data_IF_413873857326
#
_entry.id   IF_413873857326
#
_cell.length_a   1.000
_cell.length_b   1.000
_cell.length_c   1.000
_cell.angle_alpha   90.00
_cell.angle_beta   90.00
_cell.angle_gamma   90.00
#
_symmetry.space_group_name_H-M   'P 1'
#
loop_
_entity.id
_entity.type
_entity.pdbx_description
1 polymer ?
#
# COMPACT_ATOMS: atom_id res chain seq x y z
N UNK A 1 0.90 -6.92 -11.53
CA UNK A 1 2.24 -6.99 -11.53
C UNK A 1 2.58 -8.16 -10.42
N UNK A 2 3.40 -8.89 -10.47
CA UNK A 2 4.20 -9.97 -9.60
C UNK A 2 5.68 -9.89 -9.47
N UNK A 3 5.91 -9.96 -7.77
CA UNK A 3 7.01 -9.82 -7.48
C UNK A 3 7.80 -11.27 -7.53
N UNK A 4 9.43 -11.26 -7.97
CA UNK A 4 10.11 -12.64 -7.52
C UNK A 4 11.20 -12.54 -6.20
N UNK A 5 11.40 -11.32 -6.17
CA UNK A 5 11.99 -11.00 -4.76
C UNK A 5 11.67 -10.15 -3.93
N UNK A 6 11.87 -10.08 -2.24
CA UNK A 6 11.58 -9.24 -1.30
C UNK A 6 12.21 -7.82 -1.64
N UNK A 7 13.52 -7.68 -2.54
CA UNK A 7 13.98 -6.24 -2.78
C UNK A 7 13.23 -5.47 -3.32
N UNK A 8 12.41 -6.20 -4.17
CA UNK A 8 11.34 -6.01 -5.47
C UNK A 8 10.23 -4.87 -4.69
N UNK A 9 9.81 -5.61 -3.83
CA UNK A 9 8.60 -4.67 -2.79
C UNK A 9 9.00 -4.03 -1.74
N UNK A 10 10.96 -4.18 -1.26
CA UNK A 10 11.19 -3.19 -0.67
C UNK A 10 11.25 -1.72 -1.67
N UNK A 11 11.68 -1.91 -2.79
CA UNK A 11 11.78 -0.71 -3.70
C UNK A 11 10.75 0.34 -3.39
N UNK A 12 9.61 -0.64 -3.92
CA UNK A 12 8.20 0.14 -3.62
C UNK A 12 8.45 1.34 -2.50
N UNK A 13 8.49 0.02 -1.06
CA UNK A 13 8.11 0.56 0.01
C UNK A 13 9.04 1.92 0.06
N UNK A 14 10.54 1.84 0.08
CA UNK A 14 11.47 2.59 0.32
C UNK A 14 11.00 4.01 -0.67
N UNK A 15 10.51 3.69 -2.14
CA UNK A 15 10.36 5.00 -2.58
C UNK A 15 9.14 5.41 -1.91
N UNK A 16 8.05 5.33 -1.71
CA UNK A 16 6.62 5.40 -1.14
C UNK A 16 7.42 6.39 0.32
N UNK A 17 8.35 5.50 1.44
CA UNK A 17 8.18 6.35 2.40
C UNK A 17 8.86 7.48 2.11
N UNK A 18 10.20 7.61 1.16
CA UNK A 18 10.62 8.74 0.63
C UNK A 18 9.91 9.82 -0.26
N UNK A 19 8.70 9.17 -0.60
CA UNK A 19 7.77 10.11 -1.08
C UNK A 19 8.55 10.68 -2.63
N UNK A 20 9.12 9.15 -3.40
CA UNK A 20 10.07 9.48 -4.49
C UNK A 20 8.66 8.61 -5.77
N UNK A 21 7.94 7.72 -5.29
CA UNK A 21 7.24 7.12 -6.51
C UNK A 21 6.55 8.34 -7.08
N UNK A 22 6.79 8.10 -8.66
CA UNK A 22 6.42 9.07 -9.07
C UNK A 22 4.57 9.05 -9.70
N UNK A 23 3.99 10.54 -9.33
CA UNK A 23 2.45 10.53 -9.50
C UNK A 23 1.60 9.62 -10.17
N UNK A 24 2.29 9.41 -11.49
CA UNK A 24 2.06 8.23 -12.86
C UNK A 24 1.66 6.96 -12.20
N UNK A 25 2.81 6.51 -11.45
CA UNK A 25 3.18 5.02 -10.82
C UNK A 25 2.77 4.52 -9.89
N UNK A 26 2.03 5.91 -8.74
CA UNK A 26 1.32 5.64 -7.89
C UNK A 26 0.04 5.10 -8.00
N UNK A 27 -0.53 3.88 -7.81
CA UNK A 27 -1.43 2.77 -8.54
C UNK A 27 -2.07 2.36 -7.53
N UNK A 28 -3.14 1.41 -7.99
CA UNK A 28 -3.81 0.48 -6.80
C UNK A 28 -2.77 -0.56 -6.25
N UNK A 29 -2.15 -0.97 -7.20
CA UNK A 29 -1.36 -2.31 -6.97
C UNK A 29 -0.17 -1.76 -5.81
N UNK A 30 0.80 -0.64 -5.84
CA UNK A 30 1.56 -0.20 -5.49
C UNK A 30 1.11 0.36 -4.01
N UNK A 31 -0.21 1.19 -3.98
CA UNK A 31 -0.82 1.10 -2.76
C UNK A 31 -1.10 -0.16 -1.99
N UNK A 32 -1.65 -1.61 -2.37
CA UNK A 32 -1.47 -2.60 -2.14
C UNK A 32 -0.26 -3.09 -1.62
N UNK A 33 0.47 -2.86 -2.05
CA UNK A 33 1.75 -3.36 -2.10
C UNK A 33 2.83 -2.95 -0.70
N UNK A 34 2.41 -1.87 -0.28
CA UNK A 34 2.91 -0.73 0.56
C UNK A 34 2.25 -1.14 2.07
N UNK A 35 0.74 -0.77 1.83
CA UNK A 35 -0.34 -1.59 2.77
C UNK A 35 -0.22 -2.85 3.65
N UNK A 36 0.15 -3.72 2.24
CA UNK A 36 0.17 -5.26 2.40
C UNK A 36 1.80 -5.06 3.44
N UNK A 37 3.06 -4.96 3.28
CA UNK A 37 4.18 -5.05 3.57
C UNK A 37 4.00 -4.58 5.08
N UNK A 38 3.20 -3.07 5.35
CA UNK A 38 3.40 -2.61 6.74
C UNK A 38 2.00 -3.67 7.53
N UNK A 39 1.16 -4.24 6.99
CA UNK A 39 0.36 -5.32 7.76
C UNK A 39 1.09 -6.64 8.46
N UNK A 40 2.05 -6.88 7.11
CA UNK A 40 3.10 -8.08 7.18
C UNK A 40 3.72 -7.91 8.29
N UNK A 41 4.10 -6.20 8.98
CA UNK A 41 5.51 -6.34 10.23
C UNK A 41 5.15 -5.62 11.35
N UNK A 42 4.07 -5.06 11.22
CA UNK A 42 2.81 -4.00 11.98
C UNK A 42 1.35 -4.44 12.80
N UNK A 43 1.19 -3.94 13.68
CA UNK A 43 -0.76 -4.19 14.19
C UNK A 43 -1.07 -3.17 13.64
N UNK A 44 -2.09 -3.34 13.32
CA UNK A 44 -3.48 -2.03 12.36
C UNK A 44 -3.06 -0.70 12.46
N UNK A 45 -2.89 -0.27 13.75
CA UNK A 45 -2.68 0.81 14.41
C UNK A 45 -1.61 1.70 13.66
N UNK A 46 -0.35 1.08 13.86
CA UNK A 46 0.84 1.58 13.24
C UNK A 46 1.16 1.17 11.75
N UNK A 47 0.26 0.33 10.77
CA UNK A 47 0.73 -0.05 9.70
C UNK A 47 -0.63 1.36 9.28
N UNK A 48 -1.44 1.77 9.82
CA UNK A 48 -2.30 2.58 9.33
C UNK A 48 -1.76 4.18 9.40
N UNK A 49 -0.78 4.49 10.65
CA UNK A 49 -0.52 6.02 10.53
C UNK A 49 0.91 5.90 9.82
N UNK A 50 1.23 4.69 9.42
CA UNK A 50 2.32 4.81 8.62
C UNK A 50 1.58 4.57 6.55
N UNK A 51 0.49 4.26 6.79
CA UNK A 51 0.08 4.55 5.35
C UNK A 51 -0.21 6.19 5.46
N UNK A 52 -1.11 6.44 6.13
CA UNK A 52 -1.69 7.77 5.96
C UNK A 52 -0.72 9.11 5.91
N UNK A 53 0.25 8.97 6.40
CA UNK A 53 1.79 9.83 6.86
C UNK A 53 2.78 9.73 5.50
N UNK A 54 2.96 8.65 5.28
CA UNK A 54 3.17 8.26 3.72
C UNK A 54 2.20 8.74 2.58
N UNK A 55 1.17 8.55 2.23
CA UNK A 55 0.28 9.65 1.29
C UNK A 55 0.60 10.63 1.50
N UNK A 56 0.17 11.37 2.52
CA UNK A 56 0.36 13.09 2.94
C UNK A 56 1.98 13.11 2.26
N UNK A 57 3.25 12.58 2.58
CA UNK A 57 4.04 12.82 2.18
C UNK A 57 4.28 12.62 0.53
N UNK A 58 3.70 11.96 0.28
CA UNK A 58 3.41 11.28 -1.38
C UNK A 58 2.48 12.59 -2.21
N UNK A 59 1.72 13.23 -1.76
CA UNK A 59 0.51 14.17 -2.25
C UNK A 59 1.57 15.18 -2.24
N UNK A 60 2.30 15.69 -0.89
CA UNK A 60 3.55 16.88 -1.10
C UNK A 60 4.48 17.08 -1.89
N UNK A 61 5.29 15.46 -2.07
CA UNK A 61 5.79 15.52 -3.03
C UNK A 61 5.45 16.07 -4.81
N UNK A 62 4.03 15.51 -4.92
CA UNK A 62 2.81 15.68 -5.96
C UNK A 62 2.84 17.56 -5.94
N UNK A 63 3.24 18.08 -5.01
CA UNK A 63 2.73 19.25 -5.45
C UNK A 63 1.48 19.87 -4.65
N UNK A 64 0.42 18.73 -4.80
CA UNK A 64 -0.70 18.75 -4.60
C UNK A 64 -1.48 19.92 -3.88
N UNK A 65 -2.17 20.82 -4.02
CA UNK A 65 -2.78 21.82 -3.14
C UNK A 65 -4.15 21.31 -2.55
N UNK A 66 -4.04 20.98 -1.36
CA UNK A 66 -4.75 19.87 -0.40
C UNK A 66 -6.31 20.51 -0.31
N UNK A 67 -5.68 22.61 -0.30
CA UNK A 67 -7.05 23.15 -0.06
C UNK A 67 -7.87 23.51 -1.29
N UNK A 68 -7.66 22.55 -2.48
CA UNK A 68 -8.13 22.91 -3.91
C UNK A 68 -8.84 21.13 -3.73
N UNK A 69 -8.11 20.18 -3.37
CA UNK A 69 -8.31 18.73 -4.17
C UNK A 69 -8.30 17.79 -2.60
N UNK A 70 -8.44 17.38 -2.30
CA UNK A 70 -8.19 16.27 -1.05
C UNK A 70 -8.38 14.67 -2.38
N UNK A 71 -7.04 14.52 -2.76
CA UNK A 71 -7.01 13.21 -3.18
C UNK A 71 -7.17 11.76 -2.27
N UNK A 72 -6.27 12.42 -0.88
CA UNK A 72 -6.98 10.61 -0.03
C UNK A 72 -7.97 10.83 0.21
N UNK A 73 -8.39 9.21 0.64
CA UNK A 73 -9.89 9.10 0.98
C UNK A 73 -9.47 7.76 2.11
N UNK A 74 -9.40 8.14 3.30
CA UNK A 74 -9.24 7.67 4.96
C UNK A 74 -10.13 6.68 4.46
N UNK A 75 -11.54 6.25 4.31
CA UNK A 75 -12.57 5.48 4.33
C UNK A 75 -11.19 4.21 3.46
N UNK A 76 -11.32 4.83 1.84
CA UNK A 76 -10.60 3.54 1.24
C UNK A 76 -9.38 2.86 1.67
N UNK A 77 -8.79 3.97 2.40
CA UNK A 77 -7.06 3.19 3.00
C UNK A 77 -7.70 2.39 3.71
N UNK A 78 -8.09 2.76 4.86
CA UNK A 78 -8.85 1.99 5.83
C UNK A 78 -9.10 0.56 5.77
N UNK A 79 -9.97 0.77 4.67
CA UNK A 79 -11.09 -0.18 3.85
C UNK A 79 -9.90 -1.38 3.41
N UNK A 80 -9.35 -1.02 2.77
CA UNK A 80 -8.32 -2.15 1.97
C UNK A 80 -7.37 -2.31 3.11
N UNK A 81 -7.19 -1.62 4.03
CA UNK A 81 -5.59 -1.95 5.31
C UNK A 81 -6.44 -3.10 5.93
N UNK A 82 -7.76 -3.00 6.37
CA UNK A 82 -8.37 -3.85 6.91
C UNK A 82 -8.71 -5.22 5.98
N UNK A 83 -8.78 -5.09 4.76
CA UNK A 83 -8.94 -6.29 3.72
C UNK A 83 -7.60 -6.94 4.11
N UNK A 84 -6.42 -6.52 3.82
CA UNK A 84 -5.41 -6.81 3.90
C UNK A 84 -5.22 -7.78 5.05
N UNK A 85 -5.46 -7.33 6.58
CA UNK A 85 -5.43 -7.74 7.28
C UNK A 85 -6.12 -9.02 7.53
N UNK A 86 -7.28 -9.11 7.41
CA UNK A 86 -8.04 -9.74 7.58
C UNK A 86 -7.91 -11.00 6.61
N UNK A 87 -6.67 -10.75 5.22
CA UNK A 87 -6.37 -11.69 4.55
C UNK A 87 -4.96 -12.34 5.22
N UNK A 88 -4.49 -11.51 5.58
CA UNK A 88 -3.26 -12.54 6.55
C UNK A 88 -3.59 -13.07 7.46
N UNK A 89 -4.74 -13.12 8.65
CA UNK A 89 -5.04 -13.99 9.36
C UNK A 89 -5.77 -15.06 8.65
N UNK A 90 -6.35 -15.40 7.45
CA UNK A 90 -6.76 -16.58 6.35
C UNK A 90 -5.38 -17.17 6.10
N UNK A 91 -4.63 -16.41 6.08
CA UNK A 91 -3.17 -17.46 5.27
C UNK A 91 -2.38 -17.97 6.35
N UNK A 92 -1.61 -19.62 5.43
CA UNK A 92 -0.99 -20.28 6.53
C UNK A 92 0.52 -19.87 5.91
N UNK A 93 0.71 -19.24 4.72
CA UNK A 93 1.86 -19.09 3.65
C UNK A 93 2.70 -17.79 4.40
N UNK A 94 3.88 -17.65 5.16
CA UNK A 94 4.81 -16.52 5.87
C UNK A 94 5.72 -16.05 4.91
N UNK A 95 5.97 -16.70 3.66
CA UNK A 95 6.51 -16.01 2.19
C UNK A 95 5.85 -14.18 2.02
N UNK A 96 6.78 -13.36 2.19
CA UNK A 96 6.63 -12.09 1.81
C UNK A 96 6.13 -11.80 0.49
N UNK A 97 7.26 -12.65 -0.74
CA UNK A 97 7.02 -12.39 -1.90
C UNK A 97 5.49 -13.20 -2.16
N UNK A 98 5.29 -14.18 -2.01
CA UNK A 98 4.50 -15.43 -2.19
C UNK A 98 2.62 -14.44 -1.81
N UNK A 99 3.06 -14.23 -0.62
CA UNK A 99 1.53 -13.82 -0.07
C UNK A 99 1.38 -12.14 -0.66
N UNK A 100 2.32 -11.54 -0.54
CA UNK A 100 1.58 -10.10 -1.77
C UNK A 100 1.86 -10.83 -2.85
N UNK A 101 2.02 -11.59 -3.99
CA UNK A 101 1.19 -12.17 -5.24
C UNK A 101 -0.29 -12.56 -5.25
N UNK A 102 -0.40 -13.18 -4.02
CA UNK A 102 -1.89 -13.65 -3.51
C UNK A 102 -2.51 -12.51 -3.37
N UNK A 103 -2.13 -11.51 -2.34
CA UNK A 103 -2.94 -10.11 -2.65
C UNK A 103 -3.31 -9.49 -3.32
N UNK A 104 -2.50 -9.37 -4.47
CA UNK A 104 -2.19 -8.67 -5.81
C UNK A 104 -3.10 -9.17 -6.64
N UNK A 105 -3.41 -10.34 -6.67
CA UNK A 105 -4.04 -11.57 -7.68
C UNK A 105 -5.63 -11.11 -7.09
N UNK A 106 -5.41 -11.63 -5.59
CA UNK A 106 -7.27 -11.13 -5.52
C UNK A 106 -7.58 -9.92 -4.99
N UNK A 107 -7.36 -8.70 -4.77
CA UNK A 107 -7.00 -7.48 -5.13
C UNK A 107 -6.77 -6.63 -5.52
N UNK A 108 -5.86 -6.70 -6.42
CA UNK A 108 -5.61 -5.94 -7.19
C UNK A 108 -6.01 -5.69 -8.87
N UNK A 109 -6.99 -6.03 -8.85
CA UNK A 109 -8.09 -5.65 -9.83
C UNK A 109 -8.33 -3.87 -9.30
N UNK A 110 -7.80 -3.08 -10.56
CA UNK A 110 -8.29 -1.65 -10.48
C UNK A 110 -9.42 -1.27 -10.80
N UNK A 111 -10.34 -1.93 -10.93
CA UNK A 111 -12.02 -2.01 -10.99
C UNK A 111 -12.84 -1.81 -9.55
N UNK A 112 -11.72 -2.72 -8.45
CA UNK A 112 -12.29 -2.65 -7.46
C UNK A 112 -12.14 -1.22 -6.67
N UNK A 113 -12.46 -0.96 -5.65
CA UNK A 113 -12.82 0.56 -5.02
C UNK A 113 -11.55 1.13 -4.83
#
# INVERSE_FOLDING_TARGET
>A
MIYQTEDEILRIVRAFENGTIPRSEWRHAEHLTVAFYYAFYHDFETAHVKMRDGIFNLLNSFEVDLSKEMPYHETLTVFWMRTIFDFLESQKEKSLVKTANKILEACGDKDLP
#
